data_IF_973635035693
#
_entry.id   IF_973635035693
#
_cell.length_a   1.000
_cell.length_b   1.000
_cell.length_c   1.000
_cell.angle_alpha   90.00
_cell.angle_beta   90.00
_cell.angle_gamma   90.00
#
_symmetry.space_group_name_H-M   'P 1'
#
loop_
_entity.id
_entity.type
_entity.pdbx_description
1 polymer ?
#
# COMPACT_ATOMS: atom_id res chain seq x y z
N UNK A 1 13.78 -0.73 18.07
CA UNK A 1 14.71 -0.09 16.76
C UNK A 1 13.95 0.14 15.85
N UNK A 2 14.69 1.10 15.27
CA UNK A 2 13.72 2.42 14.54
C UNK A 2 13.89 1.82 13.10
N UNK A 3 12.88 1.26 12.23
CA UNK A 3 12.98 0.66 10.64
C UNK A 3 11.91 0.29 10.07
N UNK A 4 11.97 0.59 8.97
CA UNK A 4 10.49 0.22 7.83
C UNK A 4 10.55 -0.94 8.13
N UNK A 5 8.74 -1.14 8.28
CA UNK A 5 8.52 -2.14 7.90
C UNK A 5 7.26 -2.83 6.67
N UNK A 6 7.64 -3.47 5.58
CA UNK A 6 7.34 -3.76 4.24
C UNK A 6 6.89 -5.05 4.39
N UNK A 7 5.77 -4.64 3.64
CA UNK A 7 4.79 -5.81 3.01
C UNK A 7 4.57 -5.91 1.91
N UNK A 8 4.72 -6.95 0.60
CA UNK A 8 4.77 -6.89 -0.92
C UNK A 8 3.81 -7.73 -1.31
N UNK A 9 3.03 -7.24 -2.51
CA UNK A 9 1.97 -8.37 -2.71
C UNK A 9 2.29 -8.41 -4.63
N UNK A 10 2.23 -9.20 -5.36
CA UNK A 10 1.98 -9.22 -6.83
C UNK A 10 0.95 -9.77 -7.52
N UNK A 11 0.49 -8.51 -8.14
CA UNK A 11 -1.01 -8.96 -8.71
C UNK A 11 -1.08 -9.02 -9.96
N UNK A 12 -0.89 -10.91 -10.33
CA UNK A 12 -1.08 -11.06 -11.53
C UNK A 12 -2.04 -10.99 -13.14
N UNK A 13 -1.85 -10.53 -14.09
CA UNK A 13 -2.52 -10.32 -15.23
C UNK A 13 -2.64 -8.59 -15.87
N UNK A 14 -3.17 -8.06 -16.58
CA UNK A 14 -3.54 -6.88 -17.93
C UNK A 14 -3.61 -5.50 -16.39
N UNK A 15 -3.79 -6.13 -14.83
CA UNK A 15 -3.69 -4.61 -14.47
C UNK A 15 -3.10 -3.54 -14.55
N UNK A 16 -3.24 -2.61 -15.08
CA UNK A 16 -2.83 -1.24 -15.70
C UNK A 16 -1.99 -0.42 -13.89
N UNK A 17 -1.23 0.14 -14.36
CA UNK A 17 -1.06 1.01 -12.91
C UNK A 17 -2.21 2.04 -12.50
N UNK A 18 -2.65 2.78 -13.61
CA UNK A 18 -3.41 3.97 -13.76
C UNK A 18 -4.72 3.83 -13.45
N UNK A 19 -5.25 2.86 -13.48
CA UNK A 19 -6.73 1.78 -12.76
C UNK A 19 -6.62 1.64 -11.70
N UNK A 20 -5.08 1.11 -11.22
CA UNK A 20 -4.63 0.53 -9.34
C UNK A 20 -4.39 1.98 -8.46
N UNK A 21 -3.50 2.90 -9.46
CA UNK A 21 -3.65 4.32 -8.95
C UNK A 21 -5.13 4.95 -8.62
N UNK A 22 -6.08 4.85 -9.49
CA UNK A 22 -7.25 5.46 -9.13
C UNK A 22 -8.11 4.43 -8.12
N UNK A 23 -8.10 3.59 -7.93
CA UNK A 23 -8.64 2.43 -7.10
C UNK A 23 -7.89 3.09 -5.57
N UNK A 24 -6.65 2.41 -5.42
CA UNK A 24 -6.12 3.49 -4.31
C UNK A 24 -6.44 4.85 -3.97
N UNK A 25 -6.39 5.52 -4.66
CA UNK A 25 -7.20 7.09 -4.31
C UNK A 25 -8.22 7.12 -3.96
N UNK A 26 -9.48 5.89 -4.23
CA UNK A 26 -10.90 5.90 -3.36
C UNK A 26 -10.50 5.10 -1.82
N UNK A 27 -8.99 4.40 -1.72
CA UNK A 27 -8.85 4.24 0.10
C UNK A 27 -8.04 5.04 0.83
N UNK A 28 -8.47 6.39 0.25
CA UNK A 28 -7.73 7.40 0.59
C UNK A 28 -6.04 7.26 0.86
N UNK A 29 -6.05 6.60 -0.29
CA UNK A 29 -3.80 6.88 -0.67
C UNK A 29 -4.23 8.53 -1.57
N UNK A 30 -3.17 9.61 -1.28
CA UNK A 30 -2.80 10.55 -2.43
C UNK A 30 -1.26 10.34 -2.63
N UNK A 31 -1.67 10.57 -4.15
CA UNK A 31 -0.44 10.27 -4.98
C UNK A 31 0.32 11.68 -4.53
N UNK A 32 1.77 10.85 -4.15
CA UNK A 32 2.92 11.73 -3.92
C UNK A 32 3.56 11.62 -5.04
N UNK A 33 4.06 10.49 -5.50
CA UNK A 33 4.93 10.65 -6.59
C UNK A 33 4.47 9.99 -7.78
N UNK A 34 4.46 10.67 -8.98
CA UNK A 34 4.49 9.85 -10.26
C UNK A 34 5.62 9.56 -11.09
N UNK A 35 5.94 8.13 -11.94
CA UNK A 35 6.90 8.26 -12.71
C UNK A 35 6.04 7.13 -13.98
N UNK A 36 6.51 6.95 -15.20
CA UNK A 36 6.12 6.02 -16.00
C UNK A 36 6.27 4.40 -15.48
N UNK A 37 5.61 3.65 -15.14
CA UNK A 37 5.40 2.35 -14.85
C UNK A 37 5.48 2.28 -12.94
N UNK A 38 5.39 3.39 -12.51
CA UNK A 38 5.63 4.10 -11.28
C UNK A 38 4.66 5.05 -10.24
N UNK A 39 3.96 4.50 -9.43
CA UNK A 39 3.40 5.57 -8.25
C UNK A 39 3.74 5.52 -6.99
N UNK A 40 4.55 6.06 -5.87
CA UNK A 40 4.04 6.53 -4.72
C UNK A 40 3.23 7.04 -4.13
N UNK A 41 2.38 6.75 -3.38
CA UNK A 41 1.06 6.89 -2.68
C UNK A 41 1.23 7.08 -1.34
N UNK A 42 0.73 7.85 -0.75
CA UNK A 42 0.64 7.94 0.98
C UNK A 42 -0.87 8.14 1.56
N UNK A 43 -1.08 7.86 2.76
CA UNK A 43 -2.54 7.83 3.30
C UNK A 43 -2.10 8.04 4.75
N UNK A 44 -2.56 8.55 5.87
CA UNK A 44 -2.59 9.01 7.01
C UNK A 44 -2.97 7.79 7.82
N UNK A 45 -2.08 6.59 8.01
CA UNK A 45 -2.67 5.39 8.55
C UNK A 45 -3.62 5.24 9.41
N UNK A 46 -3.73 4.15 9.87
CA UNK A 46 -4.75 3.34 11.00
C UNK A 46 -3.56 3.75 12.27
N UNK A 47 -4.20 4.09 13.24
CA UNK A 47 -4.18 4.84 14.73
C UNK A 47 -3.14 3.97 15.52
N UNK A 48 -2.13 4.01 15.63
CA UNK A 48 -1.50 3.63 16.75
C UNK A 48 -1.60 3.33 17.54
N UNK A 49 -1.88 1.95 18.38
CA UNK A 49 -2.88 1.64 19.94
C UNK A 49 -2.02 2.36 20.72
N UNK A 50 -0.54 2.92 20.57
CA UNK A 50 0.16 2.79 21.64
C UNK A 50 0.57 4.72 22.19
N UNK A 51 -0.36 5.45 21.18
CA UNK A 51 0.35 6.64 20.92
C UNK A 51 -0.88 8.02 20.46
N UNK A 52 -2.50 7.47 19.73
CA UNK A 52 -3.11 8.41 19.27
C UNK A 52 -2.47 8.84 17.88
N UNK A 53 -0.73 8.39 17.69
CA UNK A 53 0.09 9.24 16.74
C UNK A 53 -0.74 8.27 14.84
N UNK A 54 -0.89 9.08 13.94
CA UNK A 54 -2.03 8.51 12.83
C UNK A 54 -0.14 7.70 11.87
N UNK A 55 0.40 6.58 12.21
CA UNK A 55 1.70 6.52 11.52
C UNK A 55 1.16 6.65 9.41
N UNK A 56 1.98 7.57 8.88
CA UNK A 56 2.09 7.37 7.76
C UNK A 56 2.29 5.93 6.72
N UNK A 57 1.09 5.35 6.08
CA UNK A 57 1.33 4.39 5.25
C UNK A 57 1.59 4.85 3.83
N UNK A 58 3.03 3.97 3.15
CA UNK A 58 3.39 4.87 2.14
C UNK A 58 3.09 3.56 0.76
N UNK A 59 2.00 3.42 -0.09
CA UNK A 59 1.94 2.46 -0.91
C UNK A 59 2.70 2.70 -2.08
N UNK A 60 3.76 1.78 -2.07
CA UNK A 60 3.99 1.58 -4.00
C UNK A 60 3.48 1.30 -4.87
N UNK A 61 3.06 1.42 -6.28
CA UNK A 61 2.59 0.70 -7.26
C UNK A 61 3.28 0.65 -8.17
N UNK A 62 3.76 -0.25 -8.80
CA UNK A 62 4.85 -0.10 -9.79
C UNK A 62 4.80 -1.17 -11.16
N UNK A 63 5.02 -0.95 -12.47
CA UNK A 63 4.71 -2.65 -13.18
C UNK A 63 5.84 -3.28 -13.28
N UNK A 64 5.42 -4.84 -13.38
CA UNK A 64 6.41 -5.91 -13.32
C UNK A 64 6.08 -6.79 -14.33
N UNK A 65 7.08 -7.70 -14.58
CA UNK A 65 7.12 -8.60 -15.90
C UNK A 65 5.81 -9.19 -16.15
N UNK A 66 4.56 -9.42 -15.30
CA UNK A 66 3.75 -10.43 -15.22
C UNK A 66 2.73 -9.28 -14.45
N UNK A 67 2.19 -8.22 -14.24
CA UNK A 67 1.33 -7.24 -13.78
C UNK A 67 1.87 -6.41 -12.72
N UNK A 68 1.37 -5.54 -11.68
CA UNK A 68 1.94 -4.80 -10.42
C UNK A 68 2.25 -5.30 -9.45
N UNK A 69 3.48 -4.73 -9.01
CA UNK A 69 3.76 -4.85 -7.63
C UNK A 69 3.09 -3.51 -6.64
N UNK A 70 2.40 -3.92 -5.79
CA UNK A 70 2.03 -3.64 -4.78
C UNK A 70 3.21 -3.16 -3.27
N UNK A 71 3.75 -2.26 -3.05
CA UNK A 71 4.70 -1.81 -1.88
C UNK A 71 4.14 -1.51 -0.72
N UNK A 72 3.68 -2.15 0.46
CA UNK A 72 3.25 -1.15 1.52
C UNK A 72 4.95 -0.91 2.59
N UNK A 73 4.71 0.08 2.72
CA UNK A 73 5.78 0.61 3.92
C UNK A 73 4.84 1.18 5.23
N UNK A 74 5.05 1.35 6.14
CA UNK A 74 4.77 2.52 7.42
C UNK A 74 6.02 2.74 8.19
N UNK A 75 6.39 3.44 8.95
CA UNK A 75 7.95 4.35 9.84
C UNK A 75 7.29 3.39 11.01
N UNK A 76 7.71 2.14 11.47
CA UNK A 76 6.99 1.60 12.70
C UNK A 76 8.22 1.80 13.72
N UNK A 77 7.77 2.65 14.86
CA UNK A 77 8.75 1.28 16.49
C UNK A 77 8.32 0.42 16.24
N UNK A 78 8.90 -0.35 16.16
CA UNK A 78 8.64 -2.02 16.25
C UNK A 78 9.06 -2.29 17.99
N UNK A 79 7.34 -2.53 18.14
CA UNK A 79 7.32 -3.15 19.39
C UNK A 79 6.11 -4.19 18.90
N UNK A 80 5.24 -3.66 17.86
CA UNK A 80 4.00 -4.99 17.55
C UNK A 80 3.68 -4.97 16.04
N UNK A 81 4.36 -5.98 15.64
CA UNK A 81 4.16 -6.51 14.17
C UNK A 81 2.72 -7.49 14.19
N UNK A 82 1.59 -6.86 14.31
CA UNK A 82 0.20 -6.70 14.14
C UNK A 82 -0.20 -7.62 13.11
N UNK A 83 0.49 -8.03 11.98
CA UNK A 83 0.01 -8.40 10.40
C UNK A 83 -1.45 -7.24 10.15
N UNK A 84 -1.19 -5.98 11.02
CA UNK A 84 -1.89 -4.96 9.92
C UNK A 84 -1.96 -4.41 8.52
N UNK A 85 -0.62 -4.29 8.44
CA UNK A 85 0.19 -4.43 7.48
C UNK A 85 0.07 -5.25 6.14
N UNK A 86 -0.15 -6.72 6.69
CA UNK A 86 -0.34 -7.92 6.25
C UNK A 86 -2.02 -7.81 5.46
N UNK A 87 -2.86 -7.43 6.23
CA UNK A 87 -4.65 -7.45 6.20
C UNK A 87 -4.71 -6.56 5.23
N UNK A 88 -3.60 -4.96 5.14
CA UNK A 88 -4.32 -4.04 4.68
C UNK A 88 -3.88 -3.76 3.27
N UNK A 89 -2.26 -4.94 3.15
CA UNK A 89 -2.39 -4.99 1.69
C UNK A 89 -2.79 -5.87 0.95
N UNK A 90 -3.58 -7.15 1.39
CA UNK A 90 -4.52 -7.76 1.09
C UNK A 90 -6.08 -7.30 0.51
N UNK A 91 -6.59 -5.79 1.29
CA UNK A 91 -7.30 -5.14 0.95
C UNK A 91 -7.09 -4.27 -0.28
N UNK A 92 -6.15 -3.80 -0.48
CA UNK A 92 -5.71 -2.95 -1.46
C UNK A 92 -5.43 -4.27 -2.69
N UNK A 93 -5.04 -5.07 -2.35
CA UNK A 93 -4.88 -5.96 -3.67
C UNK A 93 -6.39 -6.62 -3.99
N UNK A 94 -7.18 -7.01 -3.53
CA UNK A 94 -8.81 -6.71 -4.14
C UNK A 94 -9.47 -5.59 -4.20
N UNK A 95 -9.56 -5.00 -3.52
CA UNK A 95 -9.98 -3.38 -4.20
C UNK A 95 -9.23 -3.42 -5.56
N UNK A 96 -8.33 -2.92 -5.89
CA UNK A 96 -7.40 -3.21 -7.02
C UNK A 96 -7.34 -4.14 -8.41
N UNK A 97 -7.61 -5.12 -7.27
CA UNK A 97 -7.96 -6.22 -8.78
C UNK A 97 -9.67 -6.27 -9.29
N UNK A 98 -10.55 -5.82 -8.76
CA UNK A 98 -11.77 -5.66 -8.41
C UNK A 98 -12.39 -6.31 -8.19
N UNK A 99 -12.01 -7.71 -7.32
CA UNK A 99 -12.40 -8.55 -5.93
C UNK A 99 -13.16 -8.32 -5.09
N UNK A 100 -13.72 -7.22 -5.42
CA UNK A 100 -14.72 -6.59 -3.90
C UNK A 100 -15.91 -7.02 -4.66
N UNK A 101 -16.13 -7.99 -3.93
CA UNK A 101 -17.50 -8.56 -3.74
C UNK A 101 -18.72 -8.20 -2.28
#
# INVERSE_FOLDING_TARGET
MHGWTTVERTLPGPTLIDPAVARAANLGFVEHTRQPGHAVLRRNGTQAAFRGDRLPVELTVAEAEDGLLLRLRYNAFVLFDTGDLARLADEIAAAVTGAAR
#
